data_IF_872566076575
#
_entry.id   IF_872566076575
#
_cell.length_a   1.000
_cell.length_b   1.000
_cell.length_c   1.000
_cell.angle_alpha   90.00
_cell.angle_beta   90.00
_cell.angle_gamma   90.00
#
_symmetry.space_group_name_H-M   'P 1'
#
loop_
_entity.id
_entity.type
_entity.pdbx_description
1 polymer ?
#
# COMPACT_ATOMS: atom_id res chain seq x y z
N UNK A 1 -33.39 -36.27 -68.25
CA UNK A 1 -33.52 -35.67 -66.71
C UNK A 1 -32.70 -36.39 -65.98
N UNK A 2 -31.64 -36.11 -65.53
CA UNK A 2 -31.02 -36.46 -64.44
C UNK A 2 -30.19 -34.87 -63.71
N UNK A 3 -30.12 -34.07 -62.69
CA UNK A 3 -30.26 -32.98 -61.85
C UNK A 3 -28.92 -33.01 -61.89
N UNK A 4 -28.32 -31.17 -62.18
CA UNK A 4 -26.84 -30.95 -61.77
C UNK A 4 -27.10 -30.41 -60.43
N UNK A 5 -26.31 -30.76 -59.31
CA UNK A 5 -25.91 -30.01 -58.00
C UNK A 5 -24.51 -30.16 -57.67
N UNK A 6 -23.56 -29.21 -58.01
CA UNK A 6 -22.22 -29.64 -58.00
C UNK A 6 -22.41 -28.86 -56.46
N UNK A 7 -22.33 -29.07 -55.16
CA UNK A 7 -22.20 -28.68 -53.83
C UNK A 7 -20.18 -28.28 -53.65
N UNK A 8 -20.85 -26.82 -54.11
CA UNK A 8 -19.04 -25.95 -53.77
C UNK A 8 -19.02 -25.61 -52.15
N UNK A 9 -18.48 -26.64 -51.71
CA UNK A 9 -17.61 -26.50 -50.29
C UNK A 9 -16.60 -25.37 -50.87
N UNK A 10 -17.31 -24.29 -50.16
CA UNK A 10 -16.12 -22.84 -49.71
C UNK A 10 -15.91 -22.97 -48.19
N UNK A 11 -14.85 -23.72 -48.22
CA UNK A 11 -14.13 -23.52 -47.13
C UNK A 11 -13.41 -21.97 -46.70
N UNK A 12 -14.13 -21.50 -45.99
CA UNK A 12 -14.07 -20.21 -45.09
C UNK A 12 -13.07 -20.17 -44.43
N UNK A 13 -11.69 -19.90 -44.56
CA UNK A 13 -10.57 -19.63 -43.54
C UNK A 13 -10.59 -18.64 -43.01
N UNK A 14 -11.14 -18.86 -41.68
CA UNK A 14 -11.28 -18.04 -40.95
C UNK A 14 -9.43 -17.28 -40.11
N UNK A 15 -9.59 -16.29 -41.29
CA UNK A 15 -8.09 -15.77 -40.66
C UNK A 15 -8.37 -15.32 -39.40
N UNK A 16 -8.37 -15.61 -38.23
CA UNK A 16 -7.84 -15.09 -36.96
C UNK A 16 -7.47 -14.22 -37.26
N UNK A 17 -7.15 -13.05 -37.72
CA UNK A 17 -6.28 -11.99 -37.36
C UNK A 17 -6.03 -11.80 -35.69
N UNK A 18 -5.17 -12.01 -35.18
CA UNK A 18 -4.93 -11.41 -34.00
C UNK A 18 -4.51 -10.07 -33.64
N UNK A 19 -5.62 -9.68 -34.26
CA UNK A 19 -5.23 -7.98 -33.55
C UNK A 19 -4.19 -7.74 -32.82
N UNK A 20 -3.13 -7.61 -32.67
CA UNK A 20 -2.07 -7.14 -31.91
C UNK A 20 -2.93 -6.19 -30.62
N UNK A 21 -2.25 -6.11 -29.71
CA UNK A 21 -2.67 -5.53 -29.17
C UNK A 21 -2.53 -3.76 -29.57
N UNK A 22 -3.06 -2.90 -29.16
CA UNK A 22 -3.13 -1.48 -29.86
C UNK A 22 -1.62 -0.94 -29.18
N UNK A 23 -0.75 -0.90 -29.80
CA UNK A 23 0.44 -0.21 -29.41
C UNK A 23 0.79 1.58 -29.13
N UNK A 24 1.24 2.15 -28.56
CA UNK A 24 1.11 3.69 -28.98
C UNK A 24 2.59 3.75 -29.02
N UNK A 25 3.46 4.50 -29.88
CA UNK A 25 4.61 4.66 -29.76
C UNK A 25 4.69 6.24 -29.09
N UNK A 26 5.79 6.68 -28.04
CA UNK A 26 5.74 7.92 -27.39
C UNK A 26 7.10 8.19 -27.39
N UNK A 27 6.97 9.61 -28.07
CA UNK A 27 8.24 9.99 -27.87
C UNK A 27 8.74 10.90 -26.40
N UNK A 28 9.41 10.66 -25.81
CA UNK A 28 9.91 12.07 -24.92
C UNK A 28 10.46 13.36 -25.19
N UNK A 29 10.70 14.52 -24.37
CA UNK A 29 10.76 15.38 -24.77
C UNK A 29 12.53 15.63 -24.41
N UNK A 30 13.40 14.82 -24.03
CA UNK A 30 14.78 14.10 -23.43
C UNK A 30 15.03 13.07 -23.30
N UNK A 31 16.10 12.64 -23.12
CA UNK A 31 16.81 11.13 -23.55
C UNK A 31 16.37 11.19 -21.28
N UNK A 32 15.72 10.22 -20.85
CA UNK A 32 15.45 10.27 -19.45
C UNK A 32 14.90 8.73 -18.92
N UNK A 33 14.70 8.46 -17.86
CA UNK A 33 13.87 7.33 -16.79
C UNK A 33 12.76 8.00 -16.53
N UNK A 34 11.88 7.16 -17.21
CA UNK A 34 10.36 7.69 -17.31
C UNK A 34 9.53 6.31 -16.51
N UNK A 35 8.30 7.03 -15.92
CA UNK A 35 7.23 5.60 -15.43
C UNK A 35 6.41 6.30 -16.40
N UNK A 36 5.18 5.09 -16.77
CA UNK A 36 3.89 5.67 -17.28
C UNK A 36 2.65 4.54 -16.78
N UNK A 37 1.42 5.11 -16.55
CA UNK A 37 0.47 4.34 -15.49
C UNK A 37 -0.92 5.10 -16.80
N UNK A 38 -1.88 3.71 -16.36
CA UNK A 38 -3.00 4.43 -16.95
C UNK A 38 -4.17 4.94 -15.47
N UNK A 39 -4.71 5.67 -15.38
CA UNK A 39 -6.07 6.00 -14.39
C UNK A 39 -7.22 5.96 -15.03
N UNK A 40 -8.47 4.96 -15.64
CA UNK A 40 -9.65 4.77 -15.95
C UNK A 40 -10.76 4.35 -14.67
N UNK A 41 -12.14 4.27 -15.16
CA UNK A 41 -13.29 3.77 -14.89
C UNK A 41 -13.03 2.31 -15.41
N UNK A 42 -13.36 1.07 -14.75
CA UNK A 42 -13.66 0.10 -15.07
C UNK A 42 -15.04 -0.21 -15.89
N UNK A 43 -15.84 -1.23 -16.19
CA UNK A 43 -17.09 -1.38 -16.97
C UNK A 43 -18.12 -1.20 -15.49
N UNK A 44 -17.69 -1.71 -14.53
CA UNK A 44 -18.34 -1.22 -12.99
C UNK A 44 -18.44 0.31 -12.28
N UNK A 45 -17.31 1.22 -12.91
CA UNK A 45 -17.75 2.67 -12.82
C UNK A 45 -16.46 2.49 -11.35
N UNK A 46 -15.88 1.30 -11.06
CA UNK A 46 -15.05 1.73 -9.91
C UNK A 46 -13.44 2.71 -10.60
N UNK A 47 -12.84 3.17 -9.76
CA UNK A 47 -11.51 3.52 -10.23
C UNK A 47 -10.29 2.87 -10.52
N UNK A 48 -9.55 2.96 -11.84
CA UNK A 48 -8.85 1.54 -11.85
C UNK A 48 -7.18 2.32 -11.94
N UNK A 49 -6.42 2.07 -11.22
CA UNK A 49 -5.21 3.01 -11.64
C UNK A 49 -4.01 1.93 -12.24
N UNK A 50 -3.70 1.35 -12.90
CA UNK A 50 -2.44 0.44 -13.42
C UNK A 50 -1.28 0.38 -12.80
N UNK A 51 -0.50 -0.45 -12.45
CA UNK A 51 0.77 -0.49 -12.03
C UNK A 51 1.35 0.42 -12.97
N UNK A 52 2.17 1.33 -12.38
CA UNK A 52 3.34 1.96 -13.34
C UNK A 52 4.46 1.08 -13.84
N UNK A 53 4.71 1.00 -15.36
CA UNK A 53 5.71 1.09 -16.15
C UNK A 53 6.92 1.86 -16.22
N UNK A 54 8.45 0.97 -16.05
CA UNK A 54 9.57 1.66 -16.40
C UNK A 54 9.99 1.61 -17.54
N UNK A 55 10.40 3.12 -18.16
CA UNK A 55 10.95 3.26 -19.75
C UNK A 55 12.35 3.94 -19.55
N UNK A 56 12.91 3.55 -20.14
CA UNK A 56 14.22 4.89 -20.49
C UNK A 56 14.43 5.24 -21.93
N UNK A 57 15.02 6.58 -22.06
CA UNK A 57 15.77 6.57 -23.44
C UNK A 57 14.71 7.63 -23.99
N UNK A 58 14.43 7.74 -25.48
CA UNK A 58 13.81 9.24 -25.72
C UNK A 58 12.38 8.94 -26.63
N UNK A 59 12.30 7.46 -26.37
CA UNK A 59 10.64 6.98 -26.90
C UNK A 59 10.88 5.26 -25.68
N UNK A 60 9.27 5.03 -25.78
CA UNK A 60 8.85 4.00 -25.47
C UNK A 60 7.47 3.48 -26.34
N UNK A 61 7.55 1.90 -26.59
CA UNK A 61 6.53 1.92 -26.52
C UNK A 61 5.39 1.37 -26.05
N UNK A 62 4.22 1.81 -25.54
CA UNK A 62 3.32 1.49 -24.47
C UNK A 62 1.91 1.10 -24.91
N UNK A 63 1.35 -0.42 -24.10
CA UNK A 63 0.53 -1.27 -25.08
C UNK A 63 -0.99 -0.44 -24.22
N UNK A 64 -1.42 -0.23 -25.21
CA UNK A 64 -2.68 0.11 -24.70
C UNK A 64 -3.78 -0.95 -24.59
N UNK A 65 -3.67 -1.91 -24.59
CA UNK A 65 -3.91 -3.09 -24.78
C UNK A 65 -5.25 -3.02 -23.04
N UNK A 66 -4.73 -2.77 -22.00
CA UNK A 66 -5.04 -2.78 -20.69
C UNK A 66 -6.50 -1.76 -20.73
N UNK A 67 -6.48 -0.65 -21.64
CA UNK A 67 -7.43 0.68 -21.80
C UNK A 67 -8.76 0.06 -22.86
N UNK A 68 -8.01 -1.03 -23.72
CA UNK A 68 -9.58 -1.83 -25.00
C UNK A 68 -10.49 -2.12 -23.74
N UNK A 69 -10.25 -2.89 -22.85
CA UNK A 69 -11.25 -3.21 -21.81
C UNK A 69 -12.70 -2.55 -21.47
N UNK A 70 -12.26 -1.42 -21.80
CA UNK A 70 -13.56 -0.32 -20.92
C UNK A 70 -14.64 0.17 -22.10
N UNK A 71 -14.11 -0.48 -23.37
CA UNK A 71 -14.74 -0.22 -24.55
C UNK A 71 -14.35 1.38 -25.09
N UNK A 72 -14.59 1.93 -26.27
CA UNK A 72 -14.21 2.83 -26.77
C UNK A 72 -14.63 4.28 -26.73
N UNK A 73 -15.14 4.00 -25.46
CA UNK A 73 -15.60 5.35 -24.95
C UNK A 73 -15.58 5.94 -23.10
N UNK A 74 -14.45 5.20 -22.78
CA UNK A 74 -14.69 5.11 -21.35
C UNK A 74 -13.28 6.23 -20.62
N UNK A 75 -14.13 7.03 -20.18
CA UNK A 75 -12.99 8.01 -19.76
C UNK A 75 -11.85 7.50 -18.84
N UNK A 76 -10.42 8.28 -19.20
CA UNK A 76 -9.44 7.48 -18.55
C UNK A 76 -8.08 8.57 -19.12
N UNK A 77 -6.94 8.43 -18.74
CA UNK A 77 -5.95 8.81 -18.56
C UNK A 77 -4.80 7.85 -18.81
N UNK A 78 -3.77 8.38 -19.27
CA UNK A 78 -2.30 8.13 -19.64
C UNK A 78 -1.38 8.75 -18.61
N UNK A 79 -1.20 8.70 -17.76
CA UNK A 79 -0.06 9.65 -16.93
C UNK A 79 1.14 9.21 -17.27
N UNK A 80 2.33 10.11 -17.57
CA UNK A 80 3.76 9.95 -17.68
C UNK A 80 4.69 10.67 -16.56
N UNK A 81 5.54 9.99 -16.09
CA UNK A 81 6.18 10.32 -14.39
C UNK A 81 7.60 10.59 -15.00
N UNK A 82 8.09 11.85 -15.21
CA UNK A 82 9.45 12.53 -15.34
C UNK A 82 9.95 11.91 -14.35
N UNK A 83 11.15 11.12 -13.72
CA UNK A 83 12.02 10.71 -12.34
C UNK A 83 13.09 11.92 -12.24
N UNK A 84 13.63 12.57 -13.65
CA UNK A 84 14.24 13.77 -12.94
C UNK A 84 13.45 14.39 -12.21
N UNK A 85 12.86 15.37 -13.20
CA UNK A 85 11.92 16.53 -12.63
C UNK A 85 11.06 16.61 -11.63
N UNK A 86 10.63 15.34 -11.50
CA UNK A 86 9.10 15.02 -10.63
C UNK A 86 7.92 15.08 -11.49
N UNK A 87 7.54 15.69 -12.52
CA UNK A 87 6.78 16.43 -13.04
C UNK A 87 5.89 15.28 -13.70
N UNK A 88 4.66 15.26 -13.99
CA UNK A 88 3.97 14.45 -14.78
C UNK A 88 2.83 14.47 -16.14
N UNK A 89 3.31 14.34 -16.89
CA UNK A 89 1.99 14.32 -18.10
C UNK A 89 0.79 13.54 -18.02
N UNK A 90 -0.26 13.95 -18.35
CA UNK A 90 -1.71 13.81 -18.50
C UNK A 90 -2.09 13.95 -19.59
N UNK A 91 -2.35 12.54 -20.33
CA UNK A 91 -3.13 12.53 -21.29
C UNK A 91 -4.61 11.87 -21.78
N UNK A 92 -5.53 12.55 -21.76
CA UNK A 92 -6.70 11.80 -21.51
C UNK A 92 -6.45 10.44 -23.31
N UNK A 93 -6.91 9.56 -22.68
CA UNK A 93 -7.40 8.24 -23.26
C UNK A 93 -7.79 8.25 -24.45
N UNK A 94 -9.19 9.03 -24.80
CA UNK A 94 -9.86 8.97 -25.52
C UNK A 94 -9.37 9.83 -26.83
N UNK A 95 -8.25 10.78 -26.61
CA UNK A 95 -7.42 11.23 -27.69
C UNK A 95 -6.17 10.74 -28.26
N UNK A 96 -6.15 9.75 -27.86
CA UNK A 96 -4.59 8.63 -27.78
C UNK A 96 -5.69 7.45 -28.81
N UNK A 97 -6.86 6.86 -28.81
CA UNK A 97 -7.28 6.04 -29.80
C UNK A 97 -7.01 6.03 -31.10
N UNK A 98 -6.57 5.14 -31.80
CA UNK A 98 -6.78 4.94 -33.43
C UNK A 98 -5.15 5.78 -33.69
N UNK A 99 -4.54 6.43 -33.01
CA UNK A 99 -2.84 6.83 -33.14
C UNK A 99 -1.91 5.75 -32.77
N UNK A 100 -1.49 6.24 -33.67
CA UNK A 100 0.07 5.60 -34.05
C UNK A 100 1.06 5.61 -32.92
N UNK A 101 0.91 7.32 -33.08
CA UNK A 101 2.42 7.72 -32.02
C UNK A 101 2.09 8.79 -31.37
N UNK A 102 2.57 9.66 -29.81
CA UNK A 102 2.25 10.78 -29.43
C UNK A 102 3.55 11.34 -28.97
N UNK A 103 4.16 12.65 -29.11
CA UNK A 103 4.85 13.40 -29.09
C UNK A 103 4.49 14.16 -27.58
N UNK A 104 5.16 13.79 -26.93
CA UNK A 104 5.43 14.58 -25.40
C UNK A 104 6.52 15.83 -25.62
N UNK A 105 5.44 16.78 -25.18
CA UNK A 105 6.69 18.29 -24.90
C UNK A 105 7.02 18.74 -23.61
N UNK A 106 7.82 19.18 -23.33
CA UNK A 106 8.59 19.80 -21.92
C UNK A 106 6.86 20.06 -20.95
N UNK A 107 6.32 21.06 -21.91
CA UNK A 107 5.12 21.87 -21.33
C UNK A 107 4.03 21.17 -21.13
N UNK A 108 4.04 19.72 -21.47
CA UNK A 108 2.91 18.53 -21.16
C UNK A 108 2.80 17.92 -20.21
N UNK A 109 4.47 18.38 -19.28
CA UNK A 109 4.77 17.88 -17.80
C UNK A 109 4.58 18.75 -16.89
N UNK A 110 3.25 19.34 -16.67
CA UNK A 110 2.70 20.58 -15.80
C UNK A 110 2.16 20.23 -14.64
N UNK A 111 2.24 19.14 -14.47
CA UNK A 111 1.84 18.52 -12.98
C UNK A 111 2.82 18.15 -11.87
N UNK A 112 2.95 18.79 -11.02
CA UNK A 112 3.62 18.41 -10.22
C UNK A 112 3.69 16.86 -9.44
N UNK A 113 4.21 15.81 -9.44
CA UNK A 113 3.84 15.02 -8.42
C UNK A 113 3.55 14.62 -6.74
N UNK A 114 4.74 15.81 -6.55
CA UNK A 114 4.51 15.60 -5.02
C UNK A 114 4.85 17.56 -4.45
N UNK A 115 4.16 17.92 -3.81
CA UNK A 115 4.17 19.25 -3.15
C UNK A 115 4.13 19.17 -1.86
N UNK A 116 5.24 19.38 -1.48
CA UNK A 116 5.72 19.44 0.75
C UNK A 116 5.36 20.98 1.51
N UNK A 117 4.17 21.18 1.91
CA UNK A 117 4.32 22.17 2.40
C UNK A 117 4.85 22.14 3.93
N UNK A 118 6.06 22.78 4.51
CA UNK A 118 6.56 21.98 5.77
C UNK A 118 5.60 23.28 6.35
N UNK A 119 5.22 23.57 7.45
CA UNK A 119 4.99 24.76 8.78
C UNK A 119 5.69 24.67 9.75
N UNK A 120 6.00 25.92 9.88
CA UNK A 120 6.78 26.27 11.03
C UNK A 120 6.66 27.12 11.95
N UNK A 121 6.74 27.17 13.48
CA UNK A 121 6.19 28.36 14.57
C UNK A 121 7.32 29.16 14.17
N UNK A 122 6.71 30.47 13.36
CA UNK A 122 8.14 31.69 13.59
C UNK A 122 8.95 32.14 14.50
N UNK A 123 8.32 32.35 16.23
CA UNK A 123 8.76 32.16 17.16
C UNK A 123 9.24 30.90 17.63
N UNK A 124 8.71 30.06 17.58
CA UNK A 124 8.83 28.20 18.17
C UNK A 124 10.19 28.27 17.79
N UNK A 125 10.63 27.22 19.28
CA UNK A 125 11.77 26.08 19.77
C UNK A 125 11.98 25.21 18.45
N UNK A 126 13.21 24.73 17.67
CA UNK A 126 13.26 23.90 17.09
C UNK A 126 12.31 22.43 17.52
N UNK A 127 12.37 22.17 18.85
CA UNK A 127 11.67 21.11 19.58
C UNK A 127 10.03 21.23 19.60
N UNK A 128 9.84 22.61 19.39
CA UNK A 128 7.80 22.84 18.94
C UNK A 128 7.44 22.47 17.73
N UNK A 129 6.23 21.43 17.47
CA UNK A 129 5.58 21.00 16.30
C UNK A 129 4.17 21.82 16.50
N UNK A 130 3.45 22.01 15.30
CA UNK A 130 2.13 22.71 15.24
C UNK A 130 0.98 21.88 15.43
N UNK A 131 0.16 22.02 16.97
CA UNK A 131 -0.69 21.36 17.40
C UNK A 131 -1.88 20.98 16.49
N UNK A 132 -2.15 21.66 15.16
CA UNK A 132 -3.10 21.62 14.53
C UNK A 132 -3.26 22.82 13.36
N UNK A 133 -3.03 22.12 12.23
CA UNK A 133 -3.52 23.23 10.59
C UNK A 133 -4.18 22.68 9.90
N UNK A 134 -5.18 23.34 8.66
CA UNK A 134 -5.35 22.53 7.42
C UNK A 134 -4.69 23.60 6.38
N UNK A 135 -3.75 22.99 5.75
CA UNK A 135 -3.18 23.68 4.24
C UNK A 135 -4.43 23.19 3.41
N UNK A 136 -4.38 24.70 2.90
CA UNK A 136 -5.37 24.05 1.41
C UNK A 136 -4.41 25.24 0.22
N UNK A 137 -4.30 23.99 -0.71
CA UNK A 137 -3.38 24.73 -2.17
C UNK A 137 -4.56 25.18 -3.26
N UNK A 138 -4.49 25.85 -3.36
CA UNK A 138 -5.28 26.30 -5.28
C UNK A 138 -4.21 26.18 -5.84
N UNK A 139 -3.75 25.47 -6.84
CA UNK A 139 -3.32 25.23 -8.20
C UNK A 139 -3.77 26.51 -8.71
N UNK A 140 -2.47 26.16 -9.84
CA UNK A 140 -2.97 27.47 -11.07
C UNK A 140 -4.39 26.80 -12.06
N UNK A 141 -5.16 25.75 -12.06
CA UNK A 141 -6.20 25.45 -12.60
C UNK A 141 -7.26 25.92 -11.78
N UNK A 142 -6.76 25.87 -10.64
CA UNK A 142 -8.09 26.69 -9.80
C UNK A 142 -8.35 25.08 -8.77
N UNK A 143 -7.52 24.52 -9.20
CA UNK A 143 -8.17 23.27 -8.12
C UNK A 143 -8.05 23.33 -6.59
N UNK A 144 -8.92 22.90 -5.51
CA UNK A 144 -8.43 23.19 -4.51
C UNK A 144 -7.90 21.50 -3.70
N UNK A 145 -6.76 21.77 -3.11
CA UNK A 145 -5.88 20.45 -2.19
C UNK A 145 -6.06 20.59 -0.75
N UNK A 146 -6.73 20.08 -0.30
CA UNK A 146 -6.73 20.04 1.36
C UNK A 146 -6.04 19.06 1.98
N UNK A 147 -4.76 19.19 3.07
CA UNK A 147 -4.25 18.41 4.06
C UNK A 147 -4.68 18.82 5.44
N UNK A 148 -4.54 17.89 6.20
CA UNK A 148 -4.16 18.37 8.24
C UNK A 148 -2.76 18.07 8.20
N UNK A 149 -2.16 18.68 8.95
CA UNK A 149 -1.30 19.06 10.03
C UNK A 149 -1.54 18.88 11.47
N UNK A 150 -0.91 17.75 11.87
CA UNK A 150 -1.22 17.08 13.12
C UNK A 150 0.33 17.08 13.74
N UNK A 151 0.35 16.85 15.01
CA UNK A 151 1.57 16.59 15.90
C UNK A 151 2.63 15.53 14.90
N UNK A 152 1.93 14.47 14.64
CA UNK A 152 2.67 13.87 13.91
C UNK A 152 2.75 13.56 12.90
N UNK A 153 2.68 14.60 12.09
CA UNK A 153 2.91 14.39 10.73
C UNK A 153 4.10 15.96 10.29
N UNK A 154 4.69 16.32 11.90
CA UNK A 154 5.95 16.73 11.99
C UNK A 154 5.64 18.27 11.12
N UNK A 155 4.50 18.79 11.43
CA UNK A 155 4.54 20.19 10.42
C UNK A 155 4.11 19.76 9.14
N UNK A 156 3.91 18.88 8.33
CA UNK A 156 4.12 18.97 7.09
C UNK A 156 3.12 18.33 6.07
N UNK A 157 2.67 18.89 5.36
CA UNK A 157 1.05 18.76 5.02
C UNK A 157 1.77 18.62 3.23
N UNK A 158 1.21 17.54 2.38
CA UNK A 158 1.74 16.94 1.02
C UNK A 158 0.59 16.85 0.32
N UNK A 159 0.98 17.12 -0.70
CA UNK A 159 -0.19 17.41 -1.82
C UNK A 159 0.35 16.97 -3.49
N UNK A 160 -0.45 15.96 -4.43
CA UNK A 160 -0.01 15.20 -5.48
C UNK A 160 -0.73 15.54 -6.27
N UNK A 161 -0.11 15.69 -7.95
CA UNK A 161 -0.12 16.33 -9.05
C UNK A 161 -1.03 17.55 -9.22
N UNK A 162 -0.22 18.43 -8.52
CA UNK A 162 -0.82 20.13 -8.55
C UNK A 162 -0.12 20.87 -9.84
N UNK A 163 -0.90 21.04 -10.07
CA UNK A 163 -0.75 22.13 -11.59
C UNK A 163 0.56 23.42 -11.11
N UNK A 164 1.42 23.33 -11.92
CA UNK A 164 2.95 24.12 -11.67
C UNK A 164 2.61 25.44 -12.03
N UNK A 165 2.57 26.46 -11.67
CA UNK A 165 2.52 28.07 -11.88
C UNK A 165 2.89 28.72 -11.21
N UNK A 166 1.37 29.68 -10.46
CA UNK A 166 1.25 30.43 -9.75
C UNK A 166 -0.02 29.79 -8.85
N UNK A 167 0.47 29.59 -7.82
CA UNK A 167 -0.57 28.93 -6.82
C UNK A 167 -0.95 29.78 -5.40
N UNK A 168 -1.79 29.35 -4.79
CA UNK A 168 -1.95 30.15 -3.43
C UNK A 168 -2.30 29.27 -2.44
N UNK A 169 -1.40 29.26 -1.18
CA UNK A 169 -1.33 28.40 0.15
C UNK A 169 -1.86 29.30 0.83
N UNK A 170 -3.35 28.72 1.73
CA UNK A 170 -4.04 28.87 2.62
C UNK A 170 -3.66 28.15 3.93
N UNK A 171 -3.40 28.65 4.95
CA UNK A 171 -3.16 27.78 6.44
C UNK A 171 -3.76 28.83 7.18
N UNK A 172 -4.74 27.31 7.99
CA UNK A 172 -5.45 27.89 8.57
C UNK A 172 -5.11 26.97 10.48
N UNK A 173 -5.37 28.03 11.38
CA UNK A 173 -4.72 26.86 12.44
C UNK A 173 -5.21 27.97 13.60
N UNK A 174 -5.51 27.29 14.92
CA UNK A 174 -6.44 27.88 15.54
C UNK A 174 -7.50 28.70 15.05
N UNK A 175 -7.58 30.12 15.21
CA UNK A 175 -8.62 31.08 14.64
C UNK A 175 -8.12 32.01 13.65
N UNK A 176 -6.97 31.67 13.41
CA UNK A 176 -6.26 32.56 12.43
C UNK A 176 -6.12 32.05 10.93
N UNK A 177 -6.03 33.08 9.95
CA UNK A 177 -5.96 32.22 8.73
C UNK A 177 -4.26 33.06 8.14
N UNK A 178 -4.03 32.48 7.43
CA UNK A 178 -2.79 33.49 6.16
C UNK A 178 -3.03 32.79 5.10
N UNK A 179 -2.86 33.20 3.94
CA UNK A 179 -2.69 33.00 2.37
C UNK A 179 -1.49 33.58 1.98
N UNK A 180 -0.80 32.88 1.54
CA UNK A 180 0.55 33.29 0.58
C UNK A 180 0.72 32.74 -1.03
N UNK A 181 0.79 33.75 -2.00
CA UNK A 181 1.18 33.38 -3.43
C UNK A 181 2.68 32.57 -3.55
N UNK A 182 2.50 31.59 -3.73
CA UNK A 182 3.46 30.36 -3.91
C UNK A 182 3.79 30.60 -6.02
N UNK A 183 4.89 30.04 -6.14
CA UNK A 183 5.31 29.47 -7.69
C UNK A 183 5.76 28.55 -7.34
N UNK A 184 5.48 27.65 -8.33
CA UNK A 184 6.29 26.00 -8.44
C UNK A 184 6.84 26.43 -9.28
N UNK A 185 8.05 25.96 -10.09
CA UNK A 185 8.89 26.23 -11.35
C UNK A 185 8.35 25.00 -11.85
N UNK A 186 8.14 25.28 -13.21
CA UNK A 186 7.61 24.18 -13.70
C UNK A 186 8.81 22.94 -14.53
N UNK A 187 10.13 24.13 -14.60
CA UNK A 187 11.37 23.09 -15.09
C UNK A 187 12.43 22.91 -13.20
N UNK A 188 12.73 21.86 -13.70
CA UNK A 188 13.14 21.32 -12.05
C UNK A 188 14.21 20.32 -12.25
N UNK A 189 15.32 20.01 -11.05
CA UNK A 189 15.49 18.77 -10.99
C UNK A 189 15.87 17.97 -9.96
N UNK A 190 14.46 18.37 -9.12
CA UNK A 190 13.97 17.68 -7.88
C UNK A 190 12.95 16.91 -8.13
N UNK A 191 12.78 16.19 -7.70
CA UNK A 191 11.06 15.34 -7.73
C UNK A 191 10.16 15.37 -6.96
N UNK A 192 10.53 16.45 -5.59
CA UNK A 192 9.86 16.57 -5.05
C UNK A 192 9.65 18.35 -4.62
N UNK A 193 9.19 19.22 -4.73
CA UNK A 193 8.78 20.67 -4.32
C UNK A 193 8.48 20.62 -3.05
N UNK A 194 9.56 21.21 -2.14
CA UNK A 194 9.56 21.64 -1.19
C UNK A 194 9.45 22.82 -0.70
N UNK A 195 8.21 23.52 0.18
CA UNK A 195 7.92 25.09 0.83
C UNK A 195 8.07 25.18 2.23
N UNK A 196 8.37 25.83 2.90
CA UNK A 196 8.36 26.25 4.12
C UNK A 196 7.99 27.18 4.17
N UNK A 197 6.69 27.52 5.63
CA UNK A 197 6.04 28.50 5.64
C UNK A 197 6.27 29.04 7.13
N UNK A 198 6.16 30.08 7.32
CA UNK A 198 6.61 30.31 8.64
C UNK A 198 5.21 30.99 9.43
N UNK A 199 4.52 30.18 10.08
CA UNK A 199 2.96 30.26 10.76
C UNK A 199 3.21 31.56 11.88
N UNK A 200 2.64 32.85 12.32
CA UNK A 200 2.92 33.72 13.07
C UNK A 200 1.66 34.08 13.64
N UNK A 201 1.51 34.12 14.93
CA UNK A 201 0.36 35.36 16.20
C UNK A 201 -0.35 33.38 17.20
N UNK A 202 -1.36 33.48 17.86
CA UNK A 202 -1.68 32.46 18.21
C UNK A 202 -1.61 31.09 17.73
N UNK A 203 -0.47 30.91 17.55
CA UNK A 203 0.30 29.35 17.17
C UNK A 203 0.13 27.99 18.04
N UNK A 204 -0.53 27.52 18.45
CA UNK A 204 -0.22 26.43 18.96
C UNK A 204 0.57 25.44 19.04
N UNK A 205 1.70 25.38 19.58
CA UNK A 205 2.58 24.71 19.80
C UNK A 205 2.78 23.30 21.03
N UNK A 206 2.64 22.24 20.32
CA UNK A 206 3.41 20.77 20.90
C UNK A 206 4.62 20.65 21.45
N UNK A 207 5.31 20.47 22.22
CA UNK A 207 6.95 20.11 22.16
C UNK A 207 6.80 18.53 21.63
N UNK A 208 7.48 18.10 20.63
CA UNK A 208 8.08 17.14 20.05
C UNK A 208 8.42 16.42 21.55
N UNK A 209 7.44 15.31 21.52
CA UNK A 209 8.00 14.60 22.41
C UNK A 209 9.19 13.83 21.97
N UNK A 210 10.85 14.17 22.99
CA UNK A 210 11.86 13.67 22.53
C UNK A 210 11.70 12.25 22.02
N UNK A 211 12.17 12.38 20.55
CA UNK A 211 12.46 10.98 20.15
C UNK A 211 13.98 10.46 20.94
N UNK A 212 13.69 9.54 22.02
CA UNK A 212 14.57 9.39 23.03
C UNK A 212 15.36 8.23 21.99
N UNK A 213 16.65 9.11 21.25
CA UNK A 213 17.93 8.17 20.92
C UNK A 213 18.43 8.03 22.26
N UNK A 214 18.81 6.68 22.96
CA UNK A 214 19.62 6.53 23.65
C UNK A 214 19.45 6.78 25.44
N UNK A 215 19.14 5.91 26.27
CA UNK A 215 19.45 5.81 27.23
C UNK A 215 18.06 5.77 28.64
N UNK A 216 17.00 4.97 28.33
CA UNK A 216 16.12 4.58 29.41
C UNK A 216 16.94 3.05 29.93
N UNK A 217 18.07 3.08 30.47
CA UNK A 217 18.50 2.47 31.76
C UNK A 217 18.63 3.48 32.33
N UNK A 218 17.75 3.22 33.80
CA UNK A 218 18.02 3.79 35.07
C UNK A 218 17.61 5.19 35.33
N UNK A 219 16.31 5.51 35.50
CA UNK A 219 15.56 6.28 36.40
C UNK A 219 14.14 6.28 35.80
N UNK A 220 13.10 6.01 36.57
CA UNK A 220 12.44 6.30 37.52
C UNK A 220 11.54 5.44 38.04
N UNK A 221 12.43 4.93 39.37
CA UNK A 221 11.60 4.00 40.17
C UNK A 221 10.95 4.92 41.35
N UNK A 222 10.38 6.35 41.11
CA UNK A 222 9.85 7.01 41.36
C UNK A 222 9.10 8.15 41.25
N UNK A 223 7.58 7.16 40.80
CA UNK A 223 6.02 7.66 40.56
C UNK A 223 4.70 6.98 40.41
N UNK A 224 5.50 5.90 41.58
CA UNK A 224 4.38 4.80 41.82
C UNK A 224 3.75 5.15 42.80
N UNK A 225 2.92 6.38 42.85
CA UNK A 225 2.48 6.37 44.20
C UNK A 225 1.23 7.75 44.10
N UNK A 226 -0.10 7.54 43.10
CA UNK A 226 -0.86 8.39 42.84
C UNK A 226 -1.67 7.93 41.47
N UNK A 227 -3.34 7.92 41.54
CA UNK A 227 -3.96 7.48 40.23
C UNK A 227 -4.02 6.23 39.85
N UNK A 228 -4.08 5.26 40.53
CA UNK A 228 -5.28 4.20 40.09
C UNK A 228 -5.89 3.90 40.96
N UNK A 229 -6.91 5.31 40.82
CA UNK A 229 -8.54 4.78 41.04
C UNK A 229 -9.46 5.65 39.46
N UNK A 230 -10.26 4.27 39.10
CA UNK A 230 -10.64 4.35 37.68
C UNK A 230 -10.95 4.13 36.69
N UNK A 231 -9.94 2.54 36.61
CA UNK A 231 -9.98 1.94 35.59
C UNK A 231 -11.02 0.35 35.71
N UNK A 232 -11.13 -0.33 37.47
CA UNK A 232 -11.14 -1.66 37.79
C UNK A 232 -13.08 -1.31 37.53
N UNK A 233 -13.54 -0.16 38.43
CA UNK A 233 -14.89 -0.47 38.35
C UNK A 233 -15.43 -0.17 36.96
N UNK A 234 -15.00 0.49 36.32
CA UNK A 234 -16.18 0.76 34.85
C UNK A 234 -16.04 -0.87 34.14
N UNK A 235 -14.68 -1.70 34.57
CA UNK A 235 -14.76 -3.10 33.64
C UNK A 235 -15.75 -4.23 34.43
N UNK A 236 -16.05 -4.23 35.70
CA UNK A 236 -16.67 -4.83 36.61
C UNK A 236 -18.21 -4.20 36.20
N UNK A 237 -18.55 -3.30 36.26
CA UNK A 237 -20.11 -2.64 35.50
C UNK A 237 -19.89 -3.41 34.38
N UNK A 238 -18.85 -3.20 33.12
CA UNK A 238 -19.38 -4.02 31.91
C UNK A 238 -19.80 -5.27 31.92
N UNK A 239 -18.95 -5.73 32.79
CA UNK A 239 -19.50 -7.23 32.98
C UNK A 239 -20.92 -7.77 33.26
N UNK A 240 -21.10 -7.18 34.66
CA UNK A 240 -22.42 -7.16 35.35
C UNK A 240 -23.22 -6.82 33.91
N UNK A 241 -23.22 -5.69 33.07
CA UNK A 241 -24.02 -5.41 32.31
C UNK A 241 -24.50 -6.48 31.09
N UNK A 242 -23.11 -7.40 30.40
CA UNK A 242 -22.88 -8.26 29.24
C UNK A 242 -23.59 -9.23 29.72
N UNK A 243 -23.59 -9.84 31.05
CA UNK A 243 -23.88 -10.90 31.94
C UNK A 243 -25.71 -11.19 32.04
N UNK A 244 -26.08 -9.64 32.23
CA UNK A 244 -27.62 -9.34 32.34
C UNK A 244 -27.89 -9.42 31.31
N UNK A 245 -27.48 -8.90 29.88
CA UNK A 245 -27.90 -8.91 28.82
C UNK A 245 -28.01 -10.54 28.28
N UNK A 246 -27.20 -11.60 28.28
CA UNK A 246 -26.82 -12.65 28.12
C UNK A 246 -28.31 -13.63 29.24
N UNK A 247 -28.76 -13.08 30.47
CA UNK A 247 -29.08 -13.54 30.85
C UNK A 247 -30.60 -13.45 30.69
N UNK A 248 -31.40 -12.05 30.02
CA UNK A 248 -32.33 -11.54 29.41
C UNK A 248 -32.65 -12.71 28.31
N UNK A 249 -31.64 -12.42 27.40
CA UNK A 249 -31.69 -13.36 26.08
C UNK A 249 -31.95 -14.75 26.10
N UNK A 250 -31.11 -15.34 27.29
CA UNK A 250 -31.67 -16.67 28.21
C UNK A 250 -33.29 -17.01 28.38
N UNK A 251 -33.37 -16.32 29.50
CA UNK A 251 -35.15 -16.16 29.34
C UNK A 251 -36.14 -16.03 28.79
N UNK A 252 -35.88 -15.38 27.75
CA UNK A 252 -36.64 -14.99 26.47
C UNK A 252 -36.58 -15.86 25.29
N UNK A 253 -35.16 -16.47 25.04
CA UNK A 253 -35.19 -17.69 24.52
C UNK A 253 -36.28 -19.12 25.36
N UNK A 254 -36.17 -19.09 26.43
CA UNK A 254 -36.42 -20.47 27.49
C UNK A 254 -38.40 -19.63 27.33
N UNK A 255 -38.73 -18.60 27.56
CA UNK A 255 -40.07 -18.03 27.85
C UNK A 255 -41.06 -18.48 25.93
N UNK A 256 -39.87 -18.56 25.00
CA UNK A 256 -40.53 -18.69 23.50
C UNK A 256 -40.23 -20.11 23.10
N UNK A 257 -39.77 -20.95 24.44
CA UNK A 257 -39.69 -22.47 23.66
C UNK A 257 -38.80 -22.70 23.09
N UNK A 258 -37.52 -21.84 22.39
CA UNK A 258 -36.72 -22.16 21.45
C UNK A 258 -35.62 -22.66 22.01
N UNK A 259 -35.41 -24.17 21.71
CA UNK A 259 -33.94 -24.50 22.19
C UNK A 259 -32.88 -24.24 21.56
N UNK A 260 -31.65 -23.94 21.82
CA UNK A 260 -30.38 -23.46 21.62
C UNK A 260 -30.29 -24.08 20.01
N UNK A 261 -29.82 -25.41 19.60
CA UNK A 261 -29.76 -26.11 18.60
C UNK A 261 -31.11 -25.10 17.49
N UNK A 262 -31.63 -25.12 17.26
CA UNK A 262 -32.90 -24.52 16.61
C UNK A 262 -32.35 -22.96 16.28
N UNK A 263 -31.97 -22.53 17.16
CA UNK A 263 -31.32 -20.94 16.95
C UNK A 263 -30.29 -20.75 16.33
N UNK A 264 -29.34 -21.74 16.51
CA UNK A 264 -28.30 -22.00 15.79
C UNK A 264 -28.22 -22.03 14.59
N UNK A 265 -29.10 -23.20 14.06
CA UNK A 265 -29.99 -23.44 12.59
C UNK A 265 -30.15 -22.58 11.87
N UNK A 266 -30.95 -21.48 12.49
CA UNK A 266 -31.30 -20.47 11.89
C UNK A 266 -30.42 -18.93 11.75
N UNK A 267 -29.39 -19.14 12.13
CA UNK A 267 -27.96 -18.75 11.74
C UNK A 267 -27.12 -18.98 10.88
N UNK A 268 -27.49 -20.04 10.64
CA UNK A 268 -26.86 -20.37 8.93
C UNK A 268 -25.19 -21.00 9.86
N UNK A 269 -25.32 -21.65 10.77
CA UNK A 269 -24.04 -22.15 11.50
C UNK A 269 -24.78 -23.87 11.53
N UNK A 270 -24.17 -24.40 10.77
CA UNK A 270 -23.91 -25.96 10.57
C UNK A 270 -22.91 -26.57 11.58
N UNK A 271 -23.50 -27.07 12.27
CA UNK A 271 -22.66 -28.47 12.91
C UNK A 271 -22.67 -29.49 12.77
N UNK A 272 -21.48 -30.49 12.43
CA UNK A 272 -21.21 -31.69 11.66
C UNK A 272 -21.66 -32.44 12.72
N UNK A 273 -22.18 -33.69 11.92
CA UNK A 273 -23.39 -34.83 12.55
C UNK A 273 -22.21 -35.71 12.89
N UNK A 274 -22.04 -36.35 14.16
CA UNK A 274 -21.58 -37.51 14.63
C UNK A 274 -22.71 -38.48 14.05
N UNK A 275 -22.15 -39.07 12.97
CA UNK A 275 -22.94 -40.58 12.28
C UNK A 275 -21.80 -41.66 12.85
N UNK A 276 -22.60 -42.51 13.62
CA UNK A 276 -21.72 -43.75 14.41
C UNK A 276 -21.15 -44.96 13.34
N UNK A 277 -19.94 -44.93 13.65
CA UNK A 277 -20.07 -46.23 13.23
C UNK A 277 -20.74 -47.45 12.20
N UNK A 278 -20.19 -47.44 11.33
CA UNK A 278 -20.23 -48.09 9.97
C UNK A 278 -18.71 -49.50 10.15
N UNK A 279 -18.76 -50.63 10.43
CA UNK A 279 -17.18 -51.18 10.36
C UNK A 279 -16.50 -51.16 8.84
N UNK A 280 -15.32 -50.32 9.17
CA UNK A 280 -14.33 -50.95 8.19
C UNK A 280 -13.38 -51.50 8.50
N UNK A 281 -13.45 -53.25 8.04
CA UNK A 281 -12.30 -54.13 8.17
C UNK A 281 -10.86 -53.86 8.49
N UNK A 282 -10.41 -54.18 9.77
CA UNK A 282 -9.04 -53.98 9.92
C UNK A 282 -8.25 -54.51 8.35
N UNK A 283 -7.90 -54.45 7.96
CA UNK A 283 -6.71 -55.11 7.19
C UNK A 283 -5.27 -54.08 7.88
N UNK A 284 -3.92 -54.99 8.36
CA UNK A 284 -3.64 -54.42 9.45
C UNK A 284 -2.52 -53.34 8.99
N UNK A 285 -1.51 -52.54 9.39
CA UNK A 285 -0.45 -51.31 8.53
C UNK A 285 0.63 -51.80 7.26
N UNK A 286 -0.01 -51.05 6.57
CA UNK A 286 0.74 -51.44 5.42
C UNK A 286 1.73 -50.66 6.02
N UNK A 287 3.17 -51.45 5.85
CA UNK A 287 4.82 -50.49 6.39
C UNK A 287 4.93 -48.97 5.36
N UNK A 288 4.71 -47.82 6.05
CA UNK A 288 4.78 -46.06 5.55
C UNK A 288 6.11 -46.65 4.70
N UNK A 289 6.32 -45.44 3.54
CA UNK A 289 7.47 -45.88 2.63
C UNK A 289 8.69 -45.17 3.63
N UNK A 290 9.62 -46.27 3.79
CA UNK A 290 10.82 -45.62 4.92
C UNK A 290 11.45 -44.53 4.52
N UNK A 291 11.36 -43.52 4.90
CA UNK A 291 11.58 -42.54 4.36
C UNK A 291 13.43 -42.30 4.63
N UNK A 292 14.26 -42.39 4.00
CA UNK A 292 15.76 -42.17 4.01
C UNK A 292 16.11 -41.13 5.24
N UNK A 293 16.51 -41.53 6.12
CA UNK A 293 16.67 -40.15 7.34
C UNK A 293 17.75 -39.15 6.41
N UNK A 294 18.44 -39.52 5.62
CA UNK A 294 19.91 -39.03 5.11
C UNK A 294 19.19 -38.32 4.05
N UNK A 295 18.15 -37.79 3.19
CA UNK A 295 17.40 -36.88 2.64
C UNK A 295 16.53 -35.62 3.39
N UNK A 296 16.79 -34.69 2.69
CA UNK A 296 15.77 -33.67 3.15
C UNK A 296 14.69 -33.70 2.86
N UNK A 297 13.73 -33.24 3.52
CA UNK A 297 12.27 -33.58 2.82
C UNK A 297 12.18 -32.16 2.48
N UNK A 298 13.05 -31.12 2.58
CA UNK A 298 12.49 -29.64 1.79
C UNK A 298 12.60 -29.27 0.42
N UNK A 299 14.25 -30.12 0.58
CA UNK A 299 14.58 -29.74 -0.97
C UNK A 299 15.40 -31.11 -1.79
N UNK A 300 14.87 -32.22 -0.84
CA UNK A 300 15.31 -33.53 -1.87
C UNK A 300 16.89 -33.91 -1.52
N UNK A 301 17.76 -32.90 -1.36
CA UNK A 301 19.56 -33.22 -1.36
C UNK A 301 19.63 -33.81 -0.22
N UNK A 302 20.72 -34.42 -0.53
CA UNK A 302 21.43 -35.47 0.93
C UNK A 302 22.15 -34.47 1.65
N UNK A 303 21.56 -34.45 3.35
CA UNK A 303 22.35 -34.06 4.20
C UNK A 303 23.68 -34.50 4.32
N UNK A 304 24.62 -33.43 4.82
CA UNK A 304 25.71 -33.55 5.52
C UNK A 304 25.65 -34.60 6.77
N UNK A 305 26.75 -35.79 6.50
CA UNK A 305 26.75 -37.05 7.16
C UNK A 305 27.52 -36.57 8.49
N UNK A 306 28.38 -35.60 8.28
CA UNK A 306 28.99 -35.22 9.83
C UNK A 306 28.20 -34.68 10.66
N UNK A 307 27.24 -33.21 9.93
CA UNK A 307 26.43 -32.52 10.93
C UNK A 307 25.18 -32.66 10.69
N UNK A 308 24.52 -33.42 9.80
CA UNK A 308 23.00 -33.87 10.11
C UNK A 308 22.32 -33.38 9.45
N UNK A 309 22.79 -32.04 8.71
CA UNK A 309 22.01 -30.62 8.15
C UNK A 309 22.56 -30.96 7.00
N UNK A 310 21.22 -29.98 6.30
CA UNK A 310 21.06 -29.60 5.02
C UNK A 310 21.81 -28.10 4.86
N UNK A 311 21.95 -27.89 3.53
CA UNK A 311 22.71 -26.37 3.59
C UNK A 311 21.40 -25.44 2.98
N UNK A 312 20.67 -26.22 2.73
CA UNK A 312 18.99 -25.42 2.91
C UNK A 312 18.62 -25.23 4.05
N UNK A 313 18.74 -25.88 5.62
CA UNK A 313 18.69 -24.99 6.49
C UNK A 313 19.46 -24.12 7.43
N UNK A 314 19.09 -22.93 6.92
CA UNK A 314 19.91 -22.30 8.27
C UNK A 314 19.34 -21.73 9.43
N UNK A 315 20.18 -21.52 10.44
CA UNK A 315 19.88 -22.04 12.06
C UNK A 315 20.51 -20.20 12.14
N UNK A 316 19.69 -20.13 12.96
CA UNK A 316 19.59 -18.46 13.10
C UNK A 316 20.78 -18.00 14.19
N UNK A 317 21.32 -18.33 14.24
CA UNK A 317 22.48 -18.30 15.38
C UNK A 317 24.18 -18.17 15.42
N UNK A 318 24.46 -17.52 13.85
CA UNK A 318 25.73 -16.86 13.42
C UNK A 318 25.47 -15.61 13.34
N UNK A 319 25.81 -14.72 14.95
CA UNK A 319 25.23 -13.53 15.16
C UNK A 319 27.25 -12.80 14.02
N UNK A 320 26.84 -12.53 13.11
CA UNK A 320 27.82 -11.42 12.04
C UNK A 320 27.11 -10.28 11.95
N UNK A 321 27.65 -9.37 13.24
CA UNK A 321 26.90 -7.73 12.25
C UNK A 321 27.28 -7.59 10.91
N UNK A 322 26.86 -7.88 10.13
CA UNK A 322 26.28 -7.26 9.08
C UNK A 322 26.55 -5.97 8.69
N UNK A 323 27.42 -4.94 8.19
CA UNK A 323 27.12 -3.52 8.00
C UNK A 323 26.22 -3.46 6.78
N UNK A 324 25.28 -3.09 6.63
CA UNK A 324 24.50 -2.70 5.54
C UNK A 324 24.95 -3.20 4.08
N UNK A 325 24.32 -4.38 3.82
CA UNK A 325 24.61 -4.83 2.36
C UNK A 325 24.00 -3.84 1.77
N UNK A 326 24.87 -2.92 0.93
CA UNK A 326 24.74 -1.75 0.05
C UNK A 326 24.35 -1.87 -0.97
N UNK A 327 22.56 -2.00 -1.44
CA UNK A 327 21.91 -2.34 -2.73
C UNK A 327 21.39 -3.74 -2.61
N UNK A 328 20.61 -4.04 -1.73
CA UNK A 328 19.16 -4.46 -1.54
C UNK A 328 17.80 -3.21 -1.31
N UNK A 329 17.16 -3.43 -1.77
CA UNK A 329 15.78 -3.03 -1.05
C UNK A 329 15.55 -3.15 0.41
N UNK A 330 14.99 -2.25 0.80
CA UNK A 330 14.62 -2.71 2.05
C UNK A 330 13.11 -1.06 3.04
N UNK A 331 12.66 -1.78 4.04
CA UNK A 331 11.98 -1.20 4.35
C UNK A 331 12.44 -0.63 5.55
N UNK A 332 12.01 0.94 6.31
CA UNK A 332 12.94 1.28 7.38
C UNK A 332 11.57 1.58 8.13
N UNK A 333 11.54 1.11 9.49
CA UNK A 333 10.43 1.85 10.23
C UNK A 333 10.46 2.72 10.55
N UNK A 334 9.64 4.15 10.21
CA UNK A 334 9.84 5.66 10.93
C UNK A 334 8.89 5.78 12.03
N UNK A 335 7.77 5.25 12.09
CA UNK A 335 6.61 5.07 12.76
C UNK A 335 5.66 4.15 13.46
N UNK A 336 5.56 4.50 14.29
CA UNK A 336 4.89 3.15 14.90
C UNK A 336 5.51 1.95 15.65
N UNK A 337 4.56 1.18 15.97
CA UNK A 337 5.07 0.35 16.73
C UNK A 337 6.19 -0.73 16.21
N UNK A 338 6.87 -0.20 14.82
CA UNK A 338 7.97 -1.07 14.07
C UNK A 338 9.71 0.10 13.93
N UNK A 339 8.69 1.38 14.23
CA UNK A 339 9.98 2.62 14.93
C UNK A 339 11.71 1.78 14.42
N UNK A 340 12.37 2.45 13.82
CA UNK A 340 13.66 1.97 13.73
C UNK A 340 13.79 0.70 13.48
N UNK A 341 13.10 -0.39 12.99
CA UNK A 341 12.97 -2.09 12.72
C UNK A 341 13.16 -1.67 10.86
N UNK A 342 14.57 -2.62 10.28
CA UNK A 342 13.90 -2.73 9.06
C UNK A 342 13.95 -4.20 9.04
N UNK A 343 13.13 -4.18 7.34
CA UNK A 343 12.80 -5.14 6.85
C UNK A 343 13.73 -5.53 5.59
N UNK A 344 14.59 -6.13 5.64
CA UNK A 344 15.19 -6.86 3.77
C UNK A 344 14.26 -7.03 3.20
N UNK A 345 14.31 -6.59 1.68
CA UNK A 345 13.27 -7.57 0.66
C UNK A 345 13.75 -8.30 -0.22
N UNK A 346 14.20 -9.41 0.29
CA UNK A 346 15.14 -10.25 0.08
C UNK A 346 14.73 -11.04 -0.99
N UNK A 347 13.16 -11.35 -1.14
CA UNK A 347 12.44 -12.38 -2.26
C UNK A 347 12.08 -11.28 -3.02
N UNK A 348 11.81 -12.04 -4.86
CA UNK A 348 11.14 -11.45 -5.70
C UNK A 348 9.45 -11.25 -5.17
N UNK A 349 8.79 -12.52 -4.25
CA UNK A 349 7.74 -11.98 -3.73
C UNK A 349 7.05 -12.26 -2.35
N UNK A 350 6.95 -11.01 -1.79
CA UNK A 350 7.21 -11.06 -0.04
C UNK A 350 5.40 -10.55 0.47
N UNK A 351 5.26 -11.23 1.36
CA UNK A 351 3.91 -11.08 1.49
C UNK A 351 4.01 -10.48 2.96
N UNK A 352 2.67 -9.29 3.33
CA UNK A 352 3.44 -8.21 4.50
C UNK A 352 1.45 -8.61 4.82
N UNK A 353 1.58 -8.43 6.67
CA UNK A 353 0.60 -9.09 7.00
C UNK A 353 1.00 -9.13 8.53
N UNK A 354 -0.20 -9.00 9.76
CA UNK A 354 0.04 -9.30 10.54
C UNK A 354 0.10 -10.75 10.75
N UNK A 355 -0.46 -11.94 10.35
CA UNK A 355 -0.75 -13.07 10.20
C UNK A 355 1.33 -13.83 10.31
N UNK A 356 1.74 -14.33 11.11
CA UNK A 356 3.00 -14.64 11.25
C UNK A 356 3.58 -15.49 10.25
N UNK A 357 2.67 -15.88 9.74
CA UNK A 357 2.75 -16.75 8.36
C UNK A 357 3.66 -15.68 6.85
N UNK A 358 3.09 -14.49 6.77
CA UNK A 358 4.07 -13.16 5.94
C UNK A 358 5.27 -13.75 6.49
N UNK A 359 5.98 -13.04 5.15
CA UNK A 359 7.44 -12.36 4.94
C UNK A 359 7.70 -11.24 6.08
N UNK A 360 7.07 -10.33 5.81
CA UNK A 360 6.98 -9.30 6.81
C UNK A 360 5.69 -9.24 8.00
N UNK A 361 6.23 -9.94 9.03
CA UNK A 361 4.75 -10.11 10.13
C UNK A 361 4.56 -8.83 11.16
N UNK A 362 3.88 -8.23 10.19
CA UNK A 362 3.69 -7.41 11.18
C UNK A 362 2.53 -7.36 12.53
N UNK A 363 2.64 -8.54 13.70
CA UNK A 363 2.37 -8.94 14.37
C UNK A 363 1.60 -8.20 15.70
N UNK A 364 2.03 -7.59 15.81
CA UNK A 364 1.89 -6.24 17.01
C UNK A 364 0.93 -5.32 16.55
N UNK A 365 0.66 -4.95 15.01
CA UNK A 365 -0.18 -3.70 14.87
C UNK A 365 -1.53 -4.18 14.61
N UNK A 366 -2.60 -4.22 15.26
CA UNK A 366 -4.31 -4.69 15.07
C UNK A 366 -4.62 -3.81 14.30
N UNK A 367 -4.22 -3.10 13.81
CA UNK A 367 -4.57 -2.22 12.28
C UNK A 367 -3.93 -3.01 10.72
N UNK A 368 -3.36 -4.00 11.40
CA UNK A 368 -2.73 -4.35 9.82
C UNK A 368 -3.62 -5.98 10.19
N UNK A 369 -4.49 -6.14 8.88
CA UNK A 369 -4.74 -7.22 7.98
C UNK A 369 -4.08 -8.44 8.21
N UNK A 370 -4.77 -9.83 8.23
CA UNK A 370 -3.85 -11.06 8.46
C UNK A 370 -2.92 -10.89 7.19
N UNK A 371 -3.33 -11.26 6.18
CA UNK A 371 -2.81 -10.91 4.65
C UNK A 371 -3.06 -9.31 4.27
N UNK A 372 -2.32 -8.44 4.10
CA UNK A 372 -2.68 -7.00 3.94
C UNK A 372 -2.16 -6.56 2.78
N UNK A 373 -0.70 -6.68 2.52
CA UNK A 373 0.01 -6.13 1.46
C UNK A 373 0.69 -7.00 0.55
N UNK A 374 1.03 -6.90 -0.46
CA UNK A 374 1.90 -8.01 -1.38
C UNK A 374 3.28 -7.17 -1.94
N UNK A 375 4.65 -7.10 -1.82
CA UNK A 375 5.51 -6.82 -2.34
C UNK A 375 6.68 -7.63 -3.44
N UNK A 376 6.39 -7.11 -4.81
CA UNK A 376 6.82 -7.89 -5.87
C UNK A 376 8.12 -7.45 -6.41
N UNK A 377 9.11 -7.71 -6.57
CA UNK A 377 10.03 -7.48 -7.27
C UNK A 377 10.04 -7.83 -8.37
N UNK A 378 10.63 -6.91 -9.96
CA UNK A 378 10.43 -7.94 -11.32
C UNK A 378 11.24 -6.56 -12.20
N UNK A 379 12.04 -7.14 -12.99
CA UNK A 379 12.86 -6.32 -13.74
C UNK A 379 13.33 -4.92 -13.37
N UNK A 380 14.20 -4.98 -11.93
CA UNK A 380 14.98 -4.36 -10.96
C UNK A 380 13.28 -2.89 -10.58
N UNK A 381 12.25 -3.42 -10.41
CA UNK A 381 11.32 -2.39 -9.99
C UNK A 381 10.53 -3.32 -8.97
N UNK A 382 10.49 -2.09 -7.95
CA UNK A 382 9.53 -3.11 -6.75
C UNK A 382 8.51 -2.37 -7.21
N UNK A 383 7.33 -3.18 -6.22
CA UNK A 383 5.52 -3.09 -6.41
C UNK A 383 5.04 -2.83 -5.17
N UNK A 384 4.44 -2.48 -4.76
CA UNK A 384 3.50 -3.12 -3.52
C UNK A 384 1.78 -2.86 -4.27
N UNK A 385 1.16 -4.12 -3.52
CA UNK A 385 -0.10 -4.36 -3.83
C UNK A 385 -0.92 -4.64 -2.77
N UNK A 386 -2.30 -4.04 -2.69
CA UNK A 386 -2.66 -4.08 -1.49
C UNK A 386 -3.78 -5.16 -1.46
N UNK A 387 -3.72 -6.59 -1.17
CA UNK A 387 -4.53 -7.83 -1.29
C UNK A 387 -5.52 -7.54 -0.43
N UNK A 388 -6.26 -6.72 -0.42
CA UNK A 388 -8.38 -6.79 0.22
C UNK A 388 -8.18 -6.43 1.98
N UNK A 389 -6.73 -5.44 2.30
CA UNK A 389 -6.56 -4.96 3.58
C UNK A 389 -7.98 -4.14 4.08
N UNK A 390 -8.54 -4.28 5.27
CA UNK A 390 -9.44 -3.69 5.96
C UNK A 390 -9.52 -2.27 6.08
N UNK A 391 -7.92 -1.39 6.34
CA UNK A 391 -8.14 -0.19 6.59
C UNK A 391 -6.87 0.66 4.92
N UNK A 392 -6.48 -0.47 4.36
CA UNK A 392 -5.97 -0.14 3.09
C UNK A 392 -4.31 0.04 3.25
N UNK A 393 -3.66 0.11 2.27
CA UNK A 393 -2.35 0.47 2.05
C UNK A 393 -2.48 1.72 1.94
N UNK A 394 -1.07 2.69 1.99
CA UNK A 394 -0.93 4.42 1.49
C UNK A 394 0.54 4.04 1.37
N UNK A 395 1.02 4.90 -0.10
CA UNK A 395 1.85 5.52 -0.09
C UNK A 395 1.78 6.86 -0.50
N UNK A 396 2.86 7.34 0.43
CA UNK A 396 3.06 9.03 0.49
C UNK A 396 1.40 9.75 0.89
N UNK A 397 0.91 9.21 1.88
CA UNK A 397 -0.35 9.36 2.02
C UNK A 397 -1.56 9.05 1.27
N UNK A 398 -1.39 9.04 0.43
CA UNK A 398 -2.64 8.44 -1.02
C UNK A 398 -2.60 6.66 -0.34
N UNK A 399 -4.28 6.73 -0.51
CA UNK A 399 -4.75 5.03 -0.30
C UNK A 399 -4.54 4.21 -1.54
N UNK A 400 -3.59 3.60 -1.97
CA UNK A 400 -3.33 2.91 -3.31
C UNK A 400 -4.69 1.72 -3.41
N UNK A 401 -5.37 1.66 -4.40
CA UNK A 401 -6.06 0.99 -4.84
C UNK A 401 -5.40 -0.17 -6.02
N UNK A 402 -4.64 -0.22 -6.39
CA UNK A 402 -3.84 -1.27 -7.11
C UNK A 402 -2.17 -1.30 -6.96
N UNK A 403 -1.70 -2.30 -7.93
CA UNK A 403 -0.23 -2.14 -7.62
C UNK A 403 0.60 -0.68 -7.72
N UNK A 404 1.33 -0.31 -6.77
CA UNK A 404 2.17 0.88 -6.95
C UNK A 404 3.50 0.64 -6.62
N UNK A 405 4.50 1.17 -7.79
CA UNK A 405 5.53 1.23 -7.67
C UNK A 405 6.78 1.97 -6.49
N UNK A 406 7.48 1.16 -6.05
CA UNK A 406 8.34 1.76 -4.64
C UNK A 406 9.63 2.31 -5.38
N UNK A 407 9.41 4.28 -5.03
CA UNK A 407 11.08 4.68 -5.16
C UNK A 407 11.84 4.73 -3.55
N UNK A 408 12.87 4.87 -4.04
CA UNK A 408 13.69 5.45 -2.72
C UNK A 408 13.25 6.45 -2.48
N UNK A 409 12.98 6.38 -0.80
CA UNK A 409 12.48 7.69 0.29
C UNK A 409 10.83 7.68 0.10
N UNK A 410 10.04 6.83 -0.43
CA UNK A 410 8.72 6.60 -0.56
C UNK A 410 8.51 6.22 1.26
N UNK A 411 7.35 6.59 1.64
CA UNK A 411 6.64 6.13 2.53
C UNK A 411 5.64 5.52 2.62
N UNK A 412 5.64 4.31 3.40
CA UNK A 412 4.56 3.17 3.27
C UNK A 412 3.81 3.62 4.85
N UNK A 413 2.48 3.90 4.51
CA UNK A 413 1.58 3.26 6.01
C UNK A 413 0.78 1.86 5.91
N UNK A 414 0.93 1.34 6.73
CA UNK A 414 0.50 -0.28 6.49
C UNK A 414 0.34 -0.24 7.93
N UNK A 415 -1.35 -0.15 8.24
CA UNK A 415 -1.87 0.08 9.39
C UNK A 415 -1.63 1.13 10.13
N UNK A 416 -1.30 0.95 11.53
CA UNK A 416 -0.78 2.15 12.45
C UNK A 416 0.94 2.97 12.24
N UNK A 417 1.55 2.24 11.30
CA UNK A 417 2.60 2.03 11.39
C UNK A 417 3.70 2.86 9.46
N UNK A 418 4.34 3.45 9.94
CA UNK A 418 5.08 4.06 9.00
C UNK A 418 6.19 3.31 8.31
N UNK A 419 6.72 3.15 7.30
CA UNK A 419 7.64 2.60 6.59
C UNK A 419 8.30 3.61 5.20
N UNK A 420 9.86 3.87 5.35
CA UNK A 420 10.72 4.62 4.42
C UNK A 420 11.16 2.87 3.78
N UNK A 421 10.97 3.16 2.32
CA UNK A 421 11.38 2.58 1.05
C UNK A 421 12.58 3.08 0.88
N UNK A 422 13.65 1.93 0.98
CA UNK A 422 15.13 2.35 0.89
C UNK A 422 15.73 1.06 -0.42
N UNK A 423 15.98 1.34 -2.13
CA UNK A 423 16.58 0.78 -2.99
C UNK A 423 17.78 0.26 -2.91
#
# INVERSE_FOLDING_TARGET
>A
MRNFLAVSFITLVFAVVVVGAPTLSVKFPEKGAYLYWFEYKDVNGADVITAPIHTAGESAEIDLGAVSVGGKNQPGVLKVYDLKSGNVAAKKLQNLVGKKSLNLKPADFDLVRTVRIVLKPADGKPDERIESAVVVVTDANADEFKAIVDPTSQGTAEFHDVAAGQEKVTVLYGNEKMTIDMQIPAERDESVFTRAIAVSGDVRTVKAAATEESSAEKSERRNQSSERQGGVIGYLVGIVFVLLILYVIYVVMKSRGITLEQGLKKMGVELPRDEGTAEVQSGGPSPEPAVDPNICQFCGQRKDPATGRCACTIDASVGSQMAPRTGQPRLVGLQGVYAGRVFDLAADSITVGRDPSNMIALTEDTAVSRMHAQIMKSSGVVTITDIGSSNGTFVNGMRITSPHPLMNGDELQIGGSKFRFEA
#
